data_IF_653818966227
#
_entry.id   IF_653818966227
#
_cell.length_a   1.000
_cell.length_b   1.000
_cell.length_c   1.000
_cell.angle_alpha   90.00
_cell.angle_beta   90.00
_cell.angle_gamma   90.00
#
_symmetry.space_group_name_H-M   'P 1'
#
loop_
_entity.id
_entity.type
_entity.pdbx_description
1 polymer ?
#
# COMPACT_ATOMS: atom_id res chain seq x y z
N UNK A 1 -16.21 10.39 -4.03
CA UNK A 1 -17.28 9.60 -4.94
C UNK A 1 -17.35 8.21 -4.63
N UNK A 2 -18.37 7.85 -4.05
CA UNK A 2 -18.38 6.08 -3.58
C UNK A 2 -19.09 5.71 -4.73
N UNK A 3 -18.01 5.45 -5.64
CA UNK A 3 -18.85 4.35 -7.10
C UNK A 3 -19.21 3.17 -6.22
N UNK A 4 -20.51 2.94 -6.67
CA UNK A 4 -21.51 2.05 -6.43
C UNK A 4 -20.74 0.76 -6.09
N UNK A 5 -21.04 0.15 -5.01
CA UNK A 5 -20.24 -1.55 -4.76
C UNK A 5 -20.58 -2.50 -5.68
N UNK A 6 -21.94 -2.48 -5.98
CA UNK A 6 -22.53 -3.07 -7.07
C UNK A 6 -22.14 -2.89 -8.61
N UNK A 7 -21.36 -1.82 -8.66
CA UNK A 7 -21.37 -1.65 -10.27
C UNK A 7 -19.81 -1.98 -10.27
N UNK A 8 -18.74 -1.67 -9.33
CA UNK A 8 -17.68 -2.07 -9.21
C UNK A 8 -17.24 -3.49 -9.08
N UNK A 9 -18.07 -4.15 -8.70
CA UNK A 9 -18.37 -6.02 -7.98
C UNK A 9 -18.46 -6.59 -9.74
N UNK A 10 -19.48 -5.96 -10.76
CA UNK A 10 -19.52 -6.17 -12.16
C UNK A 10 -18.46 -5.89 -12.80
N UNK A 11 -17.57 -4.49 -11.97
CA UNK A 11 -16.33 -3.98 -13.82
C UNK A 11 -15.32 -4.96 -12.91
N UNK A 12 -15.26 -5.51 -11.97
CA UNK A 12 -14.26 -6.42 -11.37
C UNK A 12 -14.60 -8.57 -12.48
N UNK A 13 -15.91 -8.57 -12.06
CA UNK A 13 -16.21 -9.72 -12.99
C UNK A 13 -15.58 -9.52 -14.74
N UNK A 14 -16.36 -8.31 -15.27
CA UNK A 14 -15.68 -8.50 -16.45
C UNK A 14 -14.12 -8.33 -16.74
N UNK A 15 -13.70 -7.56 -15.81
CA UNK A 15 -12.26 -7.72 -16.42
C UNK A 15 -11.46 -9.07 -15.84
N UNK A 16 -11.71 -9.91 -15.17
CA UNK A 16 -11.73 -11.28 -14.84
C UNK A 16 -11.91 -11.93 -16.11
N UNK A 17 -12.60 -11.40 -16.57
CA UNK A 17 -12.66 -12.23 -18.18
C UNK A 17 -12.22 -11.57 -19.28
N UNK A 18 -11.65 -10.77 -19.17
CA UNK A 18 -10.37 -10.07 -20.25
C UNK A 18 -11.35 -8.81 -20.68
N UNK A 19 -12.17 -8.16 -20.27
CA UNK A 19 -12.67 -6.82 -20.82
C UNK A 19 -11.99 -5.84 -20.37
N UNK A 20 -10.85 -5.16 -20.94
CA UNK A 20 -9.94 -4.19 -21.07
C UNK A 20 -10.77 -3.09 -20.76
N UNK A 21 -11.71 -2.46 -21.26
CA UNK A 21 -12.46 -1.48 -20.77
C UNK A 21 -13.13 -1.50 -19.49
N UNK A 22 -13.65 -2.57 -18.83
CA UNK A 22 -14.10 -2.94 -17.50
C UNK A 22 -12.85 -2.43 -16.68
N UNK A 23 -11.78 -3.59 -16.99
CA UNK A 23 -10.93 -2.88 -16.39
C UNK A 23 -10.29 -1.64 -16.14
N UNK A 24 -10.18 -0.91 -17.06
CA UNK A 24 -9.63 0.52 -17.71
C UNK A 24 -10.67 1.66 -16.57
N UNK A 25 -11.62 1.19 -16.53
CA UNK A 25 -12.90 2.03 -15.24
C UNK A 25 -12.85 1.42 -14.11
N UNK A 26 -12.56 0.47 -13.69
CA UNK A 26 -11.94 -0.36 -12.48
C UNK A 26 -10.91 0.23 -11.77
N UNK A 27 -10.00 0.44 -12.96
CA UNK A 27 -8.79 1.05 -12.67
C UNK A 27 -8.87 2.36 -11.91
N UNK A 28 -9.17 2.91 -12.61
CA UNK A 28 -10.10 4.72 -12.95
C UNK A 28 -10.65 4.92 -11.64
N UNK A 29 -11.36 4.27 -10.73
CA UNK A 29 -12.15 4.06 -10.03
C UNK A 29 -11.26 3.90 -8.40
N UNK A 30 -9.86 3.11 -9.15
CA UNK A 30 -9.04 3.03 -7.68
C UNK A 30 -7.77 3.83 -7.73
N UNK A 31 -7.86 4.76 -9.06
CA UNK A 31 -6.40 5.66 -9.24
C UNK A 31 -6.03 6.13 -7.64
N UNK A 32 -7.48 7.08 -7.25
CA UNK A 32 -7.10 8.32 -5.78
C UNK A 32 -6.40 7.07 -4.73
N UNK A 33 -7.36 6.37 -4.56
CA UNK A 33 -6.67 5.48 -3.19
C UNK A 33 -5.53 4.69 -3.93
N UNK A 34 -5.11 4.40 -5.09
CA UNK A 34 -3.34 4.37 -5.72
C UNK A 34 -2.50 5.29 -5.11
N UNK A 35 -3.08 6.54 -5.63
CA UNK A 35 -2.01 7.89 -5.15
C UNK A 35 -1.89 7.92 -3.99
N UNK A 36 -2.94 8.31 -2.84
CA UNK A 36 -3.34 8.64 -1.57
C UNK A 36 -1.73 7.12 -0.94
N UNK A 37 -1.79 6.02 -1.12
CA UNK A 37 -1.01 5.30 -0.82
C UNK A 37 0.41 5.31 -1.41
N UNK A 38 0.61 5.64 -2.16
CA UNK A 38 1.94 5.99 -3.10
C UNK A 38 2.49 7.44 -2.18
N UNK A 39 1.71 8.38 -1.86
CA UNK A 39 2.19 9.40 -1.31
C UNK A 39 2.21 9.14 0.01
N UNK A 40 1.72 8.21 0.74
CA UNK A 40 1.69 8.06 2.27
C UNK A 40 3.49 7.24 2.23
N UNK A 41 3.87 6.55 1.18
CA UNK A 41 4.81 5.68 1.67
C UNK A 41 6.20 6.68 1.00
N UNK A 42 5.83 7.54 -0.01
CA UNK A 42 7.16 8.76 0.09
C UNK A 42 7.34 9.53 0.89
N UNK A 43 6.42 9.84 1.93
CA UNK A 43 6.62 11.01 3.11
C UNK A 43 7.84 10.15 4.39
N UNK A 44 7.74 8.32 3.87
CA UNK A 44 8.45 8.11 5.05
C UNK A 44 10.36 7.74 4.46
N UNK A 45 10.85 9.22 4.20
CA UNK A 45 12.22 9.06 4.47
C UNK A 45 13.18 8.70 3.65
N UNK A 46 12.65 7.97 2.72
CA UNK A 46 13.48 7.08 2.08
C UNK A 46 13.69 7.39 0.52
N UNK A 47 12.41 8.11 -0.34
CA UNK A 47 12.39 8.41 -1.61
C UNK A 47 12.09 9.74 -2.45
N UNK A 48 12.89 10.98 -2.07
CA UNK A 48 13.09 12.38 -3.08
C UNK A 48 13.18 11.89 -4.31
N UNK A 49 12.90 10.45 -4.61
CA UNK A 49 13.07 10.74 -6.19
C UNK A 49 12.23 9.73 -6.83
N UNK A 50 11.00 9.08 -5.87
CA UNK A 50 9.77 8.49 -6.94
C UNK A 50 8.85 9.34 -7.57
N UNK A 51 8.11 9.71 -8.22
CA UNK A 51 7.12 9.99 -8.46
C UNK A 51 5.83 9.23 -8.10
N UNK A 52 4.91 10.05 -7.21
CA UNK A 52 3.75 9.06 -7.15
C UNK A 52 2.65 8.67 -8.60
N UNK A 53 2.71 9.64 -8.97
CA UNK A 53 1.85 8.90 -10.98
C UNK A 53 2.53 7.97 -11.22
N UNK A 54 4.22 7.99 -11.44
CA UNK A 54 5.03 7.23 -11.88
C UNK A 54 4.49 5.36 -11.26
N UNK A 55 4.65 5.41 -9.57
CA UNK A 55 4.08 4.73 -9.20
C UNK A 55 2.82 3.47 -9.29
N UNK A 56 1.60 4.85 -9.68
CA UNK A 56 0.88 4.23 -9.19
C UNK A 56 0.32 3.76 -10.93
N UNK A 57 0.90 4.28 -12.46
CA UNK A 57 1.06 3.45 -13.29
C UNK A 57 1.53 2.60 -13.78
N UNK A 58 2.75 2.79 -13.43
CA UNK A 58 3.46 0.95 -12.77
C UNK A 58 2.51 0.14 -12.44
N UNK A 59 1.62 0.45 -11.30
CA UNK A 59 0.82 -0.75 -10.39
C UNK A 59 -0.36 -0.77 -11.51
N UNK A 60 -0.83 0.50 -11.84
CA UNK A 60 -2.12 -0.08 -13.08
C UNK A 60 -1.43 -1.27 -14.27
N UNK A 61 -0.46 -0.72 -14.76
CA UNK A 61 0.21 -1.62 -15.48
C UNK A 61 0.61 -3.38 -15.14
N UNK A 62 1.51 -3.24 -14.38
CA UNK A 62 1.17 -4.93 -13.66
C UNK A 62 -0.57 -5.73 -13.10
N UNK A 63 -1.17 -4.63 -12.86
CA UNK A 63 -2.64 -5.58 -12.51
C UNK A 63 -3.17 -5.64 -14.25
N UNK A 64 -3.13 -4.66 -15.38
CA UNK A 64 -3.73 -5.29 -16.77
C UNK A 64 -3.26 -6.27 -16.93
N UNK A 65 -1.74 -7.05 -16.75
CA UNK A 65 -0.83 -8.00 -17.15
C UNK A 65 -1.41 -9.01 -16.41
N UNK A 66 -1.68 -9.35 -15.46
CA UNK A 66 -1.86 -10.25 -13.64
C UNK A 66 -3.66 -10.30 -13.77
N UNK A 67 -4.33 -9.50 -14.34
CA UNK A 67 -6.28 -9.37 -13.85
C UNK A 67 -6.93 -11.08 -14.16
N UNK A 68 -6.23 -11.83 -15.07
CA UNK A 68 -6.63 -12.95 -15.17
C UNK A 68 -6.09 -13.87 -14.37
N UNK A 69 -5.33 -13.57 -13.78
CA UNK A 69 -4.71 -14.58 -12.90
C UNK A 69 -5.20 -14.07 -11.28
N UNK A 70 -5.98 -13.31 -11.25
CA UNK A 70 -6.56 -12.68 -9.61
C UNK A 70 -7.80 -14.07 -9.71
N UNK A 71 -7.57 -14.26 -8.60
CA UNK A 71 -8.25 -15.61 -8.08
C UNK A 71 -9.54 -15.06 -6.62
N UNK A 72 -9.71 -13.50 -6.83
CA UNK A 72 -10.82 -13.11 -5.31
C UNK A 72 -12.05 -13.21 -6.31
N UNK A 73 -13.10 -12.68 -5.34
CA UNK A 73 -14.31 -13.06 -5.71
C UNK A 73 -14.91 -11.93 -5.71
N UNK A 74 -14.46 -10.75 -4.87
CA UNK A 74 -15.26 -9.28 -4.08
C UNK A 74 -13.90 -8.44 -4.34
N UNK A 75 -14.63 -7.06 -4.48
CA UNK A 75 -13.83 -5.70 -4.27
C UNK A 75 -13.00 -5.61 -3.35
N UNK A 76 -13.11 -6.09 -1.62
CA UNK A 76 -12.03 -6.18 -1.10
C UNK A 76 -10.89 -6.99 -0.94
N UNK A 77 -11.13 -7.45 -1.75
CA UNK A 77 -9.85 -8.72 -2.02
C UNK A 77 -9.16 -8.46 -3.24
N UNK A 78 -9.93 -7.77 -3.99
CA UNK A 78 -9.19 -7.06 -5.19
C UNK A 78 -8.30 -5.46 -4.62
N UNK A 79 -8.58 -4.99 -4.25
CA UNK A 79 -8.17 -4.05 -3.19
C UNK A 79 -6.55 -4.05 -2.80
N UNK A 80 -7.03 -5.15 -1.93
CA UNK A 80 -6.02 -5.84 -1.20
C UNK A 80 -4.85 -6.48 -1.93
N UNK A 81 -5.23 -7.20 -3.15
CA UNK A 81 -4.16 -7.44 -3.95
C UNK A 81 -3.37 -6.24 -4.74
N UNK A 82 -4.88 -5.11 -5.27
CA UNK A 82 -3.84 -3.59 -5.66
C UNK A 82 -3.04 -3.20 -4.77
N UNK A 83 -3.12 -3.14 -3.54
CA UNK A 83 -2.11 -2.71 -2.35
C UNK A 83 -1.20 -3.61 -2.44
N UNK A 84 -1.14 -5.12 -2.52
CA UNK A 84 -0.20 -5.74 -2.65
C UNK A 84 1.09 -5.37 -3.65
N UNK A 85 0.39 -5.40 -5.21
CA UNK A 85 0.92 -5.14 -6.28
C UNK A 85 1.89 -3.99 -5.91
N UNK A 86 1.06 -3.14 -5.66
CA UNK A 86 1.75 -1.32 -5.95
C UNK A 86 2.87 -1.98 -4.48
N UNK A 87 2.58 -2.48 -3.62
CA UNK A 87 4.14 -2.59 -2.79
C UNK A 87 5.05 -3.03 -2.78
N UNK A 88 4.67 -4.14 -3.82
CA UNK A 88 5.91 -4.93 -4.49
C UNK A 88 6.61 -4.10 -5.87
N UNK A 89 5.86 -3.27 -6.26
CA UNK A 89 6.15 -2.16 -7.30
C UNK A 89 7.48 -1.04 -6.84
N UNK A 90 6.80 -0.60 -5.63
CA UNK A 90 7.42 0.37 -4.41
C UNK A 90 8.66 -0.20 -4.30
N UNK A 91 8.97 -1.63 -3.72
CA UNK A 91 10.25 -2.27 -3.51
C UNK A 91 11.14 -2.38 -4.41
N UNK A 92 10.39 -2.70 -5.98
CA UNK A 92 11.38 -3.04 -7.16
C UNK A 92 11.66 -1.47 -7.53
N UNK A 93 11.25 -0.29 -7.11
CA UNK A 93 11.33 0.73 -7.78
C UNK A 93 12.92 1.37 -6.87
N UNK A 94 12.73 0.90 -5.68
CA UNK A 94 13.78 1.96 -4.41
C UNK A 94 14.78 0.91 -4.95
N UNK A 95 14.85 -0.36 -4.73
CA UNK A 95 15.92 -1.40 -5.09
C UNK A 95 16.60 -1.08 -6.34
N UNK A 96 15.92 -0.54 -8.00
CA UNK A 96 16.60 -0.27 -8.75
C UNK A 96 17.08 1.01 -8.96
N UNK A 97 16.53 1.86 -7.90
CA UNK A 97 17.06 3.15 -7.61
C UNK A 97 18.71 2.96 -7.04
N UNK A 98 18.82 2.41 -5.98
CA UNK A 98 19.65 2.06 -4.96
C UNK A 98 20.81 1.06 -5.79
N UNK A 99 20.40 0.45 -6.95
CA UNK A 99 21.30 -0.25 -7.79
C UNK A 99 21.90 0.73 -9.32
N UNK A 100 21.17 1.50 -9.62
CA UNK A 100 21.27 2.66 -10.52
C UNK A 100 22.42 3.90 -9.90
N UNK A 101 21.88 4.03 -8.38
CA UNK A 101 22.86 4.75 -7.66
C UNK A 101 24.09 4.74 -7.55
N UNK A 102 24.45 3.22 -6.99
CA UNK A 102 25.90 2.55 -7.10
C UNK A 102 26.76 2.11 -8.66
N UNK A 103 25.66 2.25 -9.69
CA UNK A 103 26.39 2.61 -10.68
C UNK A 103 26.83 4.19 -11.45
N UNK A 104 25.89 5.14 -11.04
CA UNK A 104 26.12 6.65 -11.05
C UNK A 104 27.00 6.73 -10.02
N UNK A 105 27.15 6.37 -9.03
CA UNK A 105 28.47 6.72 -8.03
C UNK A 105 29.68 6.95 -8.53
N UNK A 106 29.79 6.51 -9.51
CA UNK A 106 31.23 6.58 -10.50
C UNK A 106 30.86 7.81 -11.31
N UNK A 107 30.17 9.18 -11.84
CA UNK A 107 29.62 10.07 -12.14
C UNK A 107 28.74 11.01 -10.90
N UNK A 108 29.41 12.12 -10.88
CA UNK A 108 28.82 13.34 -10.64
C UNK A 108 27.69 13.36 -9.33
N UNK A 109 28.03 13.89 -8.45
CA UNK A 109 27.41 14.63 -7.16
C UNK A 109 26.41 15.93 -7.65
N UNK A 110 25.19 16.18 -7.66
CA UNK A 110 24.40 17.13 -7.64
C UNK A 110 24.17 17.80 -5.76
N UNK A 111 24.67 18.68 -5.93
CA UNK A 111 24.57 19.64 -4.21
C UNK A 111 23.14 19.90 -4.49
N UNK A 112 22.59 19.28 -3.29
CA UNK A 112 21.28 19.43 -2.66
C UNK A 112 21.27 20.53 -1.81
N UNK A 113 20.12 22.14 -2.41
CA UNK A 113 19.85 23.39 -2.23
C UNK A 113 18.86 23.02 -1.42
N UNK A 114 18.56 23.68 0.39
CA UNK A 114 17.07 23.21 0.57
C UNK A 114 16.56 24.60 0.93
N UNK A 115 15.56 24.86 0.14
CA UNK A 115 14.27 25.78 0.24
C UNK A 115 13.26 25.13 -0.58
N UNK A 116 12.41 25.79 0.16
CA UNK A 116 10.66 25.42 -0.11
C UNK A 116 9.64 24.36 0.37
N UNK A 117 8.97 24.27 1.47
CA UNK A 117 7.23 25.13 1.45
C UNK A 117 6.42 23.58 0.98
N UNK A 118 5.33 23.85 1.41
CA UNK A 118 4.45 24.45 3.07
C UNK A 118 3.78 23.42 3.18
N UNK A 119 2.82 23.76 3.85
CA UNK A 119 2.04 22.46 4.96
C UNK A 119 0.43 23.21 3.73
N UNK A 120 0.13 22.19 3.09
CA UNK A 120 -1.18 22.10 2.70
C UNK A 120 -2.11 20.92 3.30
N UNK A 121 -3.02 21.15 4.32
CA UNK A 121 -3.94 20.29 5.26
C UNK A 121 -5.34 20.68 4.18
N UNK A 122 -6.12 19.27 3.69
CA UNK A 122 -7.38 18.90 3.03
C UNK A 122 -8.75 19.23 4.30
N UNK A 123 -9.48 19.79 3.94
CA UNK A 123 -10.58 20.82 4.96
C UNK A 123 -11.74 19.58 5.60
N UNK A 124 -12.00 20.05 6.42
CA UNK A 124 -13.31 19.38 7.55
C UNK A 124 -14.22 18.57 7.14
N UNK A 125 -14.86 18.52 5.82
CA UNK A 125 -16.52 18.48 5.59
C UNK A 125 -16.37 16.86 5.22
N UNK A 126 -15.04 16.00 4.76
CA UNK A 126 -15.29 14.37 5.18
C UNK A 126 -14.73 13.50 6.32
N UNK A 127 -14.62 14.60 7.72
CA UNK A 127 -13.72 13.78 8.74
C UNK A 127 -14.97 13.10 9.72
N UNK A 128 -15.97 12.63 9.91
CA UNK A 128 -17.01 12.47 10.78
C UNK A 128 -16.59 10.76 10.18
N UNK A 129 -16.90 10.56 9.66
CA UNK A 129 -17.46 9.02 9.10
C UNK A 129 -16.08 8.16 8.95
N UNK A 130 -14.87 8.70 8.22
CA UNK A 130 -13.74 8.46 7.92
C UNK A 130 -12.99 8.23 9.15
N UNK A 131 -13.19 9.63 10.08
CA UNK A 131 -11.92 9.78 11.26
C UNK A 131 -12.40 8.64 12.60
N UNK A 132 -13.85 8.31 12.34
CA UNK A 132 -14.01 7.73 13.65
C UNK A 132 -13.52 5.93 13.48
N UNK A 133 -13.82 5.26 11.82
CA UNK A 133 -12.83 4.19 11.41
C UNK A 133 -11.72 4.19 11.45
N UNK A 134 -11.03 5.31 11.49
CA UNK A 134 -9.33 5.78 11.34
C UNK A 134 -8.77 5.49 12.88
N UNK A 135 -9.85 6.04 13.91
CA UNK A 135 -9.88 6.23 15.01
C UNK A 135 -9.70 4.97 15.58
N UNK A 136 -10.33 4.19 15.07
CA UNK A 136 -10.80 2.87 15.69
C UNK A 136 -9.88 1.76 15.19
N UNK A 137 -9.45 1.71 14.61
CA UNK A 137 -8.21 1.35 13.69
C UNK A 137 -6.84 1.88 14.31
N UNK A 138 -6.79 2.95 14.82
CA UNK A 138 -5.59 3.48 15.46
C UNK A 138 -5.60 3.23 16.82
N UNK A 139 -6.76 3.11 17.48
CA UNK A 139 -6.98 2.40 18.65
C UNK A 139 -6.54 0.79 19.00
N UNK A 140 -7.08 0.06 18.25
CA UNK A 140 -6.91 -1.06 17.59
C UNK A 140 -5.24 -1.56 17.56
N UNK A 141 -4.33 -0.80 17.09
CA UNK A 141 -2.87 -1.10 16.38
C UNK A 141 -2.67 -0.84 17.50
N UNK A 142 -3.00 0.60 18.44
CA UNK A 142 -2.03 0.58 19.62
C UNK A 142 -2.28 -0.50 20.80
N UNK A 143 -3.28 -1.05 20.68
CA UNK A 143 -3.58 -2.11 22.08
C UNK A 143 -2.21 -3.31 21.13
N UNK A 144 -1.69 -3.85 20.16
CA UNK A 144 -1.22 -4.54 19.74
C UNK A 144 -0.03 -4.40 20.40
N UNK A 145 0.80 -5.94 20.56
CA UNK A 145 1.98 -6.09 21.17
C UNK A 145 2.82 -5.29 20.13
N UNK A 146 4.12 -4.75 20.76
CA UNK A 146 4.96 -3.93 19.80
C UNK A 146 5.27 -4.64 18.45
N UNK A 147 6.36 -5.90 18.99
CA UNK A 147 6.45 -7.04 17.70
C UNK A 147 5.09 -7.16 16.69
N UNK A 148 4.05 -7.36 17.07
CA UNK A 148 3.14 -7.89 15.94
C UNK A 148 2.91 -5.95 15.30
N UNK A 149 3.00 -5.14 16.13
CA UNK A 149 2.73 -3.63 15.13
C UNK A 149 3.79 -3.59 14.39
N UNK A 150 4.54 -3.88 14.74
CA UNK A 150 6.03 -3.59 14.03
C UNK A 150 6.54 -4.55 12.77
N UNK A 151 5.60 -5.34 12.94
CA UNK A 151 5.96 -6.33 11.83
C UNK A 151 4.44 -6.14 10.81
N UNK A 152 3.75 -5.78 11.25
CA UNK A 152 2.45 -5.06 10.40
C UNK A 152 3.15 -3.87 9.47
N UNK A 153 3.50 -3.26 10.34
CA UNK A 153 4.32 -1.78 9.99
C UNK A 153 5.27 -2.20 8.90
N UNK A 154 6.04 -2.80 9.07
CA UNK A 154 7.10 -3.16 8.01
C UNK A 154 6.65 -3.74 6.85
N UNK A 155 5.75 -4.74 6.70
CA UNK A 155 5.06 -5.60 6.14
C UNK A 155 4.05 -4.64 4.47
N UNK A 156 3.07 -4.07 5.66
CA UNK A 156 1.85 -3.54 5.33
C UNK A 156 2.41 -1.90 4.85
N UNK A 157 2.81 -1.34 5.30
CA UNK A 157 3.35 0.54 5.16
C UNK A 157 4.52 0.35 4.53
N UNK A 158 5.57 -0.20 4.86
CA UNK A 158 7.30 -0.30 4.21
C UNK A 158 7.61 -1.24 3.10
N UNK A 159 6.28 -1.96 3.16
CA UNK A 159 6.72 -2.83 2.35
C UNK A 159 7.63 -3.72 1.95
N UNK A 160 8.27 -4.32 3.09
CA UNK A 160 9.43 -5.77 3.36
C UNK A 160 9.17 -7.01 2.83
N UNK A 161 10.00 -7.44 2.79
CA UNK A 161 9.41 -8.79 2.40
C UNK A 161 9.69 -10.13 3.71
N UNK A 162 9.06 -11.04 3.75
CA UNK A 162 9.02 -12.07 4.96
C UNK A 162 10.43 -12.30 5.01
N UNK A 163 11.61 -12.21 4.52
CA UNK A 163 12.88 -12.66 4.01
C UNK A 163 13.80 -11.44 4.94
N UNK A 164 13.32 -10.25 4.60
CA UNK A 164 14.25 -8.72 5.24
C UNK A 164 13.40 -8.25 6.32
N UNK A 165 12.18 -8.69 6.86
CA UNK A 165 11.50 -8.57 8.26
C UNK A 165 11.69 -9.33 9.11
N UNK A 166 12.17 -10.94 8.84
CA UNK A 166 12.48 -11.90 9.68
C UNK A 166 13.88 -12.06 9.79
N UNK A 167 14.96 -11.27 9.24
CA UNK A 167 16.02 -10.54 9.68
C UNK A 167 16.48 -9.52 10.74
N UNK A 168 15.43 -8.48 10.09
CA UNK A 168 15.24 -7.31 10.96
C UNK A 168 14.86 -7.55 12.47
N UNK A 169 14.21 -8.60 12.26
CA UNK A 169 13.51 -8.91 13.98
C UNK A 169 14.15 -9.86 14.29
N UNK A 170 15.18 -10.35 13.73
CA UNK A 170 16.08 -11.95 14.80
C UNK A 170 14.96 -12.74 14.95
N UNK A 171 13.92 -12.87 13.78
CA UNK A 171 12.80 -14.14 14.18
C UNK A 171 13.30 -15.25 12.68
N UNK A 172 12.62 -16.48 13.12
CA UNK A 172 12.26 -17.13 11.65
C UNK A 172 11.73 -16.48 10.92
N UNK A 173 11.34 -17.11 9.74
CA UNK A 173 10.35 -16.79 8.58
C UNK A 173 9.28 -17.43 9.31
N UNK A 174 8.91 -18.46 9.31
CA UNK A 174 7.86 -19.11 10.42
C UNK A 174 7.26 -18.45 11.12
N UNK A 175 8.05 -18.29 12.30
CA UNK A 175 7.88 -17.33 13.44
C UNK A 175 7.42 -15.91 12.84
N UNK A 176 7.69 -15.17 11.86
CA UNK A 176 6.98 -14.11 11.38
C UNK A 176 5.54 -14.32 10.75
N UNK A 177 5.58 -15.23 9.67
CA UNK A 177 4.28 -15.47 9.09
C UNK A 177 3.09 -15.81 10.29
N UNK A 178 3.69 -16.17 11.22
CA UNK A 178 2.93 -16.95 12.66
C UNK A 178 2.46 -15.58 13.67
N UNK A 179 3.36 -14.40 13.51
CA UNK A 179 3.13 -13.04 14.28
C UNK A 179 2.21 -12.26 13.18
N UNK A 180 2.60 -12.14 11.94
CA UNK A 180 1.71 -10.85 11.46
C UNK A 180 0.42 -11.85 11.13
N UNK A 181 -0.02 -13.55 11.25
CA UNK A 181 -1.36 -13.77 11.38
C UNK A 181 -2.17 -13.77 12.83
N UNK A 182 -1.20 -13.83 14.31
CA UNK A 182 -1.76 -13.26 15.34
C UNK A 182 -2.22 -11.71 14.97
N UNK A 183 -1.27 -10.94 14.32
CA UNK A 183 -1.59 -9.57 14.61
C UNK A 183 -2.70 -9.56 13.70
N UNK A 184 -3.18 -9.57 12.66
CA UNK A 184 -4.33 -9.23 12.29
C UNK A 184 -5.45 -10.11 12.72
N UNK A 185 -5.10 -11.64 13.78
CA UNK A 185 -6.42 -11.52 14.65
C UNK A 185 -6.81 -10.92 15.77
N UNK A 186 -5.82 -10.17 15.62
CA UNK A 186 -5.99 -9.35 17.16
C UNK A 186 -6.55 -8.01 17.01
N UNK A 187 -5.90 -7.25 15.75
CA UNK A 187 -6.65 -6.31 15.17
C UNK A 187 -8.35 -6.55 14.67
N UNK A 188 -8.48 -7.42 14.17
CA UNK A 188 -10.26 -8.02 13.93
C UNK A 188 -10.88 -7.83 15.15
N UNK A 189 -10.46 -8.50 16.40
CA UNK A 189 -10.79 -8.26 18.08
C UNK A 189 -10.85 -7.30 18.22
N UNK A 190 -10.08 -6.01 18.11
CA UNK A 190 -10.51 -5.19 18.85
C UNK A 190 -11.46 -4.15 18.07
N UNK A 191 -11.46 -4.83 16.59
CA UNK A 191 -12.44 -3.90 15.65
C UNK A 191 -14.00 -4.50 15.65
N UNK A 192 -14.04 -5.64 16.29
CA UNK A 192 -14.83 -6.20 16.26
C UNK A 192 -15.63 -5.96 18.09
N UNK A 193 -14.96 -5.73 18.91
CA UNK A 193 -15.09 -5.58 20.18
C UNK A 193 -15.77 -3.96 20.31
N UNK A 194 -16.99 -3.28 20.71
CA UNK A 194 -17.67 -2.29 21.16
C UNK A 194 -16.67 -1.98 22.10
N UNK A 195 -16.40 -0.68 22.14
CA UNK A 195 -15.36 -0.01 23.19
C UNK A 195 -16.75 0.79 24.18
#
# INVERSE_FOLDING_TARGET
MTVDDAETAELLRRAKLGDRTALGELLNAHRDYLRQLADGQLDSRINARLDASDLVQQTCLSIHKRITEFDGEDVPQFVAWLREVHVHNVRNAIRDQLHAGKRAAGRERPEVDPAHQAEERPSPSQHAIHGEEAQRLSRALEQLPADQREALRMRYLEGRTIAEISRDMGVTRDALVWLLRKAMQNVRKHLDSPG
#
